data_IF_120039918295
#
_entry.id   IF_120039918295
#
_cell.length_a   1.000
_cell.length_b   1.000
_cell.length_c   1.000
_cell.angle_alpha   90.00
_cell.angle_beta   90.00
_cell.angle_gamma   90.00
#
_symmetry.space_group_name_H-M   'P 1'
#
loop_
_entity.id
_entity.type
_entity.pdbx_description
1 polymer ?
#
# COMPACT_ATOMS: atom_id res chain seq x y z
N UNK A 1 16.13 -6.73 -1.44
CA UNK A 1 15.59 -6.93 -0.35
C UNK A 1 16.27 -8.17 0.31
N UNK A 2 16.62 -8.15 1.32
CA UNK A 2 16.54 -9.48 2.43
C UNK A 2 15.43 -10.78 1.86
N UNK A 3 14.77 -10.33 2.09
CA UNK A 3 13.21 -11.29 1.38
C UNK A 3 13.42 -12.15 -0.14
N UNK A 4 13.89 -10.93 -0.94
CA UNK A 4 14.22 -11.95 -2.13
C UNK A 4 15.73 -12.53 -1.80
N UNK A 5 16.61 -12.38 -1.20
CA UNK A 5 17.54 -13.31 -1.01
C UNK A 5 17.30 -14.68 -1.02
N UNK A 6 16.19 -14.80 0.62
CA UNK A 6 15.74 -15.97 0.80
C UNK A 6 15.23 -16.61 -0.84
N UNK A 7 14.23 -16.27 -1.29
CA UNK A 7 13.78 -16.49 -2.50
C UNK A 7 14.92 -17.20 -3.47
N UNK A 8 15.76 -16.92 -3.40
CA UNK A 8 17.35 -16.70 -4.32
C UNK A 8 17.70 -18.53 -3.77
N UNK A 9 18.11 -18.23 -2.23
CA UNK A 9 18.56 -19.30 -1.97
C UNK A 9 17.85 -20.61 -2.01
N UNK A 10 16.19 -20.45 -1.92
CA UNK A 10 15.58 -21.67 -1.95
C UNK A 10 15.14 -22.14 -3.17
N UNK A 11 15.38 -21.28 -4.38
CA UNK A 11 15.47 -21.46 -5.66
C UNK A 11 15.94 -22.28 -6.13
N UNK A 12 17.67 -21.86 -5.70
CA UNK A 12 18.62 -22.81 -5.80
C UNK A 12 19.07 -24.42 -5.17
N UNK A 13 18.34 -24.05 -3.85
CA UNK A 13 18.21 -25.11 -3.08
C UNK A 13 17.47 -25.93 -4.03
N UNK A 14 16.12 -25.76 -4.46
CA UNK A 14 15.08 -26.98 -4.79
C UNK A 14 15.52 -27.56 -6.17
N UNK A 15 16.46 -26.10 -6.83
CA UNK A 15 16.99 -26.57 -8.02
C UNK A 15 18.55 -27.92 -8.10
N UNK A 16 18.46 -28.18 -6.98
CA UNK A 16 19.44 -28.86 -6.62
C UNK A 16 19.21 -30.25 -6.23
N UNK A 17 17.89 -30.53 -5.11
CA UNK A 17 17.20 -31.23 -4.81
C UNK A 17 15.82 -31.57 -5.59
N UNK A 18 15.55 -31.19 -6.53
CA UNK A 18 14.48 -31.33 -7.28
C UNK A 18 14.26 -32.65 -7.90
N UNK A 19 15.24 -33.39 -7.88
CA UNK A 19 15.15 -35.06 -8.38
C UNK A 19 15.04 -35.92 -7.31
N UNK A 20 15.81 -35.58 -6.14
CA UNK A 20 15.03 -35.83 -5.00
C UNK A 20 13.84 -35.96 -4.46
N UNK A 21 13.54 -34.39 -4.34
CA UNK A 21 11.89 -34.17 -4.06
C UNK A 21 11.02 -34.36 -5.24
N UNK A 22 11.71 -34.75 -6.61
CA UNK A 22 10.28 -35.28 -7.88
C UNK A 22 9.85 -33.83 -8.07
N UNK A 23 10.28 -33.18 -8.26
CA UNK A 23 9.85 -31.80 -8.90
C UNK A 23 9.78 -32.13 -10.20
N UNK A 24 8.33 -31.13 -11.01
CA UNK A 24 8.40 -31.39 -12.07
C UNK A 24 9.87 -30.15 -12.61
N UNK A 25 9.36 -28.98 -11.82
CA UNK A 25 10.71 -27.81 -12.31
C UNK A 25 10.44 -27.34 -10.70
N UNK A 26 11.54 -26.52 -11.01
CA UNK A 26 11.91 -25.62 -9.62
C UNK A 26 10.98 -24.32 -9.58
N UNK A 27 10.65 -24.38 -10.38
CA UNK A 27 9.25 -23.20 -10.02
C UNK A 27 7.48 -23.62 -9.49
N UNK A 28 7.72 -24.66 -10.02
CA UNK A 28 6.78 -25.65 -9.58
C UNK A 28 7.06 -25.62 -7.92
N UNK A 29 7.55 -25.95 -7.58
CA UNK A 29 8.03 -26.30 -6.66
C UNK A 29 7.95 -24.81 -5.47
N UNK A 30 8.54 -23.71 -5.87
CA UNK A 30 8.41 -21.98 -5.37
C UNK A 30 7.09 -22.09 -5.24
N UNK A 31 6.44 -22.25 -6.41
CA UNK A 31 4.70 -21.69 -5.97
C UNK A 31 4.25 -22.54 -5.43
N UNK A 32 4.57 -23.58 -4.82
CA UNK A 32 3.72 -24.47 -3.60
C UNK A 32 4.26 -23.32 -2.09
N UNK A 33 5.44 -22.76 -1.86
CA UNK A 33 6.00 -22.05 -1.03
C UNK A 33 5.31 -21.13 -0.90
N UNK A 34 5.42 -20.24 0.47
CA UNK A 34 5.06 -19.43 1.49
C UNK A 34 6.31 -19.14 2.21
N UNK A 35 6.65 -17.40 2.28
CA UNK A 35 7.41 -17.03 3.27
C UNK A 35 6.59 -16.31 3.95
N UNK A 36 6.55 -16.85 5.36
CA UNK A 36 6.12 -16.23 6.48
C UNK A 36 7.01 -15.86 7.46
N UNK A 37 6.29 -15.27 8.27
CA UNK A 37 6.99 -14.71 9.94
C UNK A 37 6.50 -16.15 10.47
N UNK A 38 7.81 -16.65 11.46
CA UNK A 38 7.86 -17.79 12.23
C UNK A 38 6.57 -17.32 13.68
N UNK A 39 5.98 -18.02 14.28
CA UNK A 39 4.83 -17.16 15.15
C UNK A 39 5.80 -17.57 16.53
N UNK A 40 7.29 -17.94 16.26
CA UNK A 40 7.78 -18.04 17.96
C UNK A 40 9.08 -16.99 17.62
N UNK A 41 9.90 -16.18 17.85
CA UNK A 41 11.09 -15.44 17.32
C UNK A 41 12.02 -16.01 17.52
N UNK A 42 12.46 -17.45 18.20
CA UNK A 42 13.30 -18.15 18.08
C UNK A 42 13.83 -19.12 17.09
N UNK A 43 12.89 -19.43 16.17
CA UNK A 43 12.81 -19.95 15.04
C UNK A 43 13.49 -18.66 13.76
N UNK A 44 13.88 -17.68 14.17
CA UNK A 44 14.14 -16.34 13.02
C UNK A 44 13.49 -15.87 12.76
N UNK A 45 13.23 -15.16 11.48
CA UNK A 45 12.39 -14.10 10.55
C UNK A 45 11.90 -14.72 9.38
N UNK A 46 12.51 -15.37 9.19
CA UNK A 46 11.95 -15.98 8.15
C UNK A 46 11.42 -17.76 8.57
N UNK A 47 10.28 -18.11 8.09
CA UNK A 47 10.30 -19.45 7.48
C UNK A 47 9.22 -19.57 6.40
N UNK A 48 9.59 -20.95 5.85
CA UNK A 48 8.68 -21.70 4.77
C UNK A 48 8.48 -23.52 5.34
N UNK A 49 6.84 -23.42 5.04
CA UNK A 49 6.44 -24.38 5.34
C UNK A 49 6.41 -25.24 3.98
N UNK A 50 7.32 -26.71 4.09
CA UNK A 50 7.33 -27.24 2.99
C UNK A 50 6.61 -28.31 2.84
N UNK A 51 4.98 -28.92 3.51
CA UNK A 51 4.31 -29.42 3.52
C UNK A 51 3.84 -29.87 2.54
N UNK A 52 3.41 -28.27 1.39
CA UNK A 52 2.10 -28.70 0.63
C UNK A 52 3.30 -29.57 -0.78
N UNK A 53 4.68 -29.87 -0.39
CA UNK A 53 5.70 -30.13 -1.51
C UNK A 53 5.77 -31.55 -0.97
N UNK A 54 4.97 -32.57 -0.15
CA UNK A 54 4.60 -33.68 0.38
C UNK A 54 4.16 -34.66 -0.75
N UNK A 55 3.35 -34.12 -1.49
CA UNK A 55 2.14 -34.29 -2.85
C UNK A 55 3.25 -34.97 -3.85
N UNK A 56 5.03 -34.27 -4.63
CA UNK A 56 5.40 -34.52 -5.11
C UNK A 56 6.19 -35.31 -4.97
N UNK A 57 7.08 -35.22 -3.56
CA UNK A 57 8.22 -36.18 -2.95
C UNK A 57 7.46 -37.58 -2.54
N UNK A 58 6.59 -37.83 -2.01
CA UNK A 58 6.09 -38.47 -1.53
C UNK A 58 6.76 -39.10 0.03
N UNK A 59 7.22 -38.36 0.14
CA UNK A 59 8.03 -38.06 1.65
C UNK A 59 7.14 -37.50 2.96
N UNK A 60 7.20 -37.46 4.12
CA UNK A 60 6.61 -36.85 5.03
C UNK A 60 7.34 -35.57 5.21
N UNK A 61 6.56 -34.66 5.67
CA UNK A 61 7.29 -32.96 5.65
C UNK A 61 8.64 -32.34 6.42
N UNK A 62 8.68 -33.45 7.53
CA UNK A 62 10.01 -33.25 7.92
C UNK A 62 11.29 -33.48 7.17
N UNK A 63 10.67 -34.59 6.52
CA UNK A 63 12.66 -35.42 5.87
C UNK A 63 12.52 -34.33 4.71
N UNK A 64 11.55 -33.86 4.14
CA UNK A 64 10.91 -32.59 2.97
C UNK A 64 11.97 -31.58 3.46
N UNK A 65 11.64 -31.13 4.98
CA UNK A 65 12.78 -30.31 5.66
C UNK A 65 13.95 -29.98 5.31
N UNK A 66 14.64 -31.28 5.77
CA UNK A 66 15.69 -31.87 5.99
C UNK A 66 16.40 -31.71 4.72
N UNK A 67 15.94 -32.14 3.21
CA UNK A 67 16.57 -32.25 1.97
C UNK A 67 16.84 -30.69 2.14
N UNK A 68 16.06 -29.74 1.81
CA UNK A 68 15.85 -28.77 1.48
C UNK A 68 16.93 -27.66 2.42
N UNK A 69 16.92 -27.98 3.62
CA UNK A 69 17.52 -27.25 4.57
C UNK A 69 19.05 -27.73 4.28
N UNK A 70 19.89 -28.97 4.05
CA UNK A 70 20.58 -29.51 3.62
C UNK A 70 21.30 -28.65 2.64
N UNK A 71 20.21 -28.56 1.38
CA UNK A 71 20.68 -28.27 0.15
C UNK A 71 20.72 -26.25 -0.19
N UNK A 72 20.48 -26.07 0.99
CA UNK A 72 20.60 -24.58 1.17
C UNK A 72 21.84 -24.34 1.92
N UNK A 73 22.22 -25.40 2.92
CA UNK A 73 23.62 -24.55 3.63
C UNK A 73 24.92 -25.61 2.20
N UNK A 74 24.94 -26.32 1.40
CA UNK A 74 25.66 -26.46 0.34
C UNK A 74 26.17 -24.89 -0.20
N UNK A 75 25.36 -24.16 -0.16
CA UNK A 75 25.37 -23.08 -1.08
C UNK A 75 26.59 -21.73 -0.26
N UNK A 76 27.48 -21.84 0.98
CA UNK A 76 27.29 -21.09 2.06
C UNK A 76 26.27 -19.74 2.24
N UNK A 77 25.04 -20.17 2.78
CA UNK A 77 24.09 -19.26 2.58
C UNK A 77 24.01 -17.97 3.29
N UNK A 78 23.41 -17.13 2.74
CA UNK A 78 23.72 -16.10 3.97
C UNK A 78 22.96 -15.51 4.87
N UNK A 79 22.05 -16.69 4.91
CA UNK A 79 20.87 -16.74 6.38
C UNK A 79 21.10 -17.88 6.72
N UNK A 80 21.25 -18.70 8.00
CA UNK A 80 21.45 -19.76 8.48
C UNK A 80 19.95 -20.30 8.24
N UNK A 81 19.86 -21.81 7.95
CA UNK A 81 18.70 -22.69 7.82
C UNK A 81 18.54 -23.22 9.24
N UNK A 82 17.67 -22.98 9.54
CA UNK A 82 17.21 -23.95 10.83
C UNK A 82 16.06 -24.92 10.44
N UNK A 83 15.84 -26.37 11.31
CA UNK A 83 14.68 -27.14 11.22
C UNK A 83 13.68 -27.00 12.24
N UNK A 84 12.53 -27.04 12.24
CA UNK A 84 11.47 -26.99 13.09
C UNK A 84 10.00 -27.95 12.61
N UNK A 85 9.81 -29.54 12.17
CA UNK A 85 9.64 -30.34 12.32
C UNK A 85 8.88 -30.08 10.35
N UNK A 86 7.93 -29.63 9.79
CA UNK A 86 7.92 -29.58 8.22
C UNK A 86 8.53 -28.19 7.98
N UNK A 87 9.15 -27.22 8.75
CA UNK A 87 9.50 -25.72 8.21
C UNK A 87 10.97 -25.97 8.10
N UNK A 88 11.51 -25.05 7.10
CA UNK A 88 12.90 -24.12 7.04
C UNK A 88 12.59 -22.71 7.42
N UNK A 89 13.52 -22.39 8.51
CA UNK A 89 13.71 -21.41 8.92
C UNK A 89 14.52 -20.70 8.61
N UNK A 90 15.12 -19.50 8.41
CA UNK A 90 16.06 -18.44 8.43
C UNK A 90 16.20 -17.63 9.46
N UNK A 91 17.30 -17.28 10.11
CA UNK A 91 17.59 -15.81 10.77
C UNK A 91 18.43 -15.10 10.05
N UNK A 92 18.66 -13.73 9.92
CA UNK A 92 19.33 -12.70 9.35
C UNK A 92 20.07 -12.58 10.58
N UNK A 93 21.65 -12.74 10.08
CA UNK A 93 22.59 -12.50 11.06
C UNK A 93 22.83 -10.56 11.46
N UNK A 94 23.10 -10.43 12.71
CA UNK A 94 22.79 -8.80 12.80
C UNK A 94 23.66 -8.33 12.14
N UNK A 95 25.11 -8.69 11.00
CA UNK A 95 25.98 -7.61 10.82
C UNK A 95 25.21 -7.39 9.21
N UNK A 96 24.73 -8.65 8.97
CA UNK A 96 23.70 -8.19 7.72
C UNK A 96 22.61 -7.05 8.02
N UNK A 97 21.63 -7.05 9.16
CA UNK A 97 20.85 -6.23 9.55
C UNK A 97 21.17 -4.86 9.87
N UNK A 98 22.45 -4.54 10.00
CA UNK A 98 23.29 -3.58 10.34
C UNK A 98 23.53 -2.64 9.16
N UNK A 99 24.02 -3.78 8.17
CA UNK A 99 24.59 -3.08 7.21
C UNK A 99 23.40 -3.06 6.10
N UNK A 100 22.65 -3.70 6.26
CA UNK A 100 20.58 -3.13 5.82
C UNK A 100 20.80 -1.68 5.88
N UNK A 101 20.60 -1.15 7.83
CA UNK A 101 20.24 -0.24 7.94
C UNK A 101 21.16 1.02 7.58
N UNK A 102 22.28 0.97 7.65
CA UNK A 102 23.68 1.33 7.08
C UNK A 102 23.34 2.12 5.61
N UNK A 103 23.27 0.98 4.85
CA UNK A 103 23.18 1.63 3.33
C UNK A 103 21.44 2.64 3.04
N UNK A 104 20.44 1.94 3.75
CA UNK A 104 18.85 2.96 4.19
C UNK A 104 19.31 4.27 5.11
N UNK A 105 20.25 4.30 5.86
CA UNK A 105 20.34 5.61 6.39
C UNK A 105 21.22 6.47 5.22
N UNK A 106 22.14 5.96 4.17
CA UNK A 106 22.61 6.84 3.52
C UNK A 106 22.11 6.51 1.80
N UNK A 107 20.86 6.17 1.44
CA UNK A 107 19.59 6.20 0.69
C UNK A 107 18.72 7.27 0.54
N UNK A 108 18.89 8.39 -0.27
CA UNK A 108 18.03 9.84 -0.38
C UNK A 108 16.79 9.81 -0.22
N UNK A 109 16.40 8.33 -0.59
CA UNK A 109 14.73 8.27 -0.70
C UNK A 109 14.17 6.97 0.09
N UNK A 110 14.09 6.83 1.06
CA UNK A 110 13.86 5.35 1.81
C UNK A 110 12.44 4.84 1.20
N UNK A 111 12.59 3.73 0.64
CA UNK A 111 11.47 2.85 0.50
C UNK A 111 10.76 3.34 -0.82
N UNK A 112 11.65 4.11 -1.66
CA UNK A 112 11.15 4.55 -3.02
C UNK A 112 11.65 3.30 -3.49
N UNK A 113 10.63 3.11 -4.65
CA UNK A 113 10.91 2.27 -5.64
C UNK A 113 9.89 2.55 -6.92
N UNK A 114 9.79 2.05 -8.54
CA UNK A 114 9.82 2.24 -9.50
C UNK A 114 8.40 1.13 -10.30
N UNK A 115 7.97 0.99 -9.20
CA UNK A 115 6.96 -0.27 -9.76
C UNK A 115 5.46 0.47 -10.02
N UNK A 116 5.41 1.44 -10.15
CA UNK A 116 4.52 2.37 -10.84
C UNK A 116 4.96 3.45 -12.19
N UNK A 117 6.30 3.20 -12.53
CA UNK A 117 6.57 4.32 -13.14
C UNK A 117 6.06 4.75 -14.74
N UNK A 118 5.30 3.35 -15.30
CA UNK A 118 4.69 3.67 -16.27
C UNK A 118 3.65 4.35 -16.26
N UNK A 119 2.65 4.01 -14.65
CA UNK A 119 0.94 4.65 -14.51
C UNK A 119 1.31 6.27 -14.38
N UNK A 120 0.12 6.46 -15.21
CA UNK A 120 -0.42 7.92 -15.15
C UNK A 120 -1.53 7.66 -14.70
N UNK A 121 -1.99 8.63 -13.15
CA UNK A 121 -2.93 8.54 -12.26
C UNK A 121 -3.71 9.76 -12.38
N UNK A 122 -4.76 10.07 -12.76
CA UNK A 122 -5.70 11.21 -12.33
C UNK A 122 -6.27 11.17 -11.11
N UNK A 123 -6.05 11.04 -10.12
CA UNK A 123 -6.88 10.85 -8.20
C UNK A 123 -7.67 12.65 -8.01
N UNK A 124 -9.02 12.21 -7.84
CA UNK A 124 -9.73 12.73 -7.54
C UNK A 124 -10.28 12.58 -6.18
N UNK A 125 -10.40 14.08 -5.57
CA UNK A 125 -10.17 13.63 -3.77
C UNK A 125 -11.31 15.29 -3.31
N UNK A 126 -11.72 15.29 -2.08
CA UNK A 126 -12.83 16.18 -1.77
C UNK A 126 -13.62 16.21 -2.55
N UNK A 127 -13.83 17.47 -3.54
CA UNK A 127 -14.53 17.55 -4.64
C UNK A 127 -16.15 17.98 -3.66
N UNK A 128 -15.67 19.03 -2.99
CA UNK A 128 -16.89 19.56 -2.22
C UNK A 128 -17.25 20.71 -2.82
N UNK A 129 -19.00 20.90 -3.24
CA UNK A 129 -19.68 21.86 -3.50
C UNK A 129 -19.48 23.36 -3.00
N UNK A 130 -18.46 24.24 -3.66
CA UNK A 130 -18.20 25.29 -2.94
C UNK A 130 -19.96 26.44 -2.49
N UNK A 131 -20.46 25.53 -2.07
CA UNK A 131 -21.58 26.00 -1.14
C UNK A 131 -21.63 26.11 0.17
N UNK A 132 -20.42 26.59 0.70
CA UNK A 132 -20.38 26.81 2.37
C UNK A 132 -18.80 26.40 2.51
N UNK A 133 -18.56 26.99 3.75
CA UNK A 133 -17.33 26.42 4.71
C UNK A 133 -16.74 25.00 4.34
N UNK A 134 -15.57 24.38 4.33
CA UNK A 134 -15.00 23.26 4.46
C UNK A 134 -15.03 22.40 5.77
N UNK A 135 -15.75 21.84 6.24
CA UNK A 135 -15.58 21.22 7.55
C UNK A 135 -14.72 19.68 7.53
N UNK A 136 -14.46 19.28 9.02
CA UNK A 136 -13.63 18.75 9.01
C UNK A 136 -13.52 17.22 8.30
N UNK A 137 -14.94 17.02 7.89
CA UNK A 137 -14.99 15.65 6.95
C UNK A 137 -14.67 15.92 5.40
N UNK A 138 -14.12 17.13 5.22
CA UNK A 138 -13.52 17.04 4.10
C UNK A 138 -11.88 17.07 4.29
N UNK A 139 -11.54 17.63 5.53
CA UNK A 139 -10.12 17.49 5.97
C UNK A 139 -9.93 15.62 6.01
N UNK A 140 -10.70 15.17 6.39
CA UNK A 140 -10.20 13.93 6.19
C UNK A 140 -10.13 12.91 5.19
N UNK A 141 -10.57 13.76 4.02
CA UNK A 141 -10.94 12.93 3.02
C UNK A 141 -9.52 13.52 2.50
N UNK A 142 -9.43 14.97 2.11
CA UNK A 142 -7.82 15.40 1.98
C UNK A 142 -6.72 15.27 2.45
N UNK A 143 -6.62 14.68 3.59
CA UNK A 143 -5.31 13.88 4.07
C UNK A 143 -5.13 12.28 3.78
N UNK A 144 -6.27 12.22 3.26
CA UNK A 144 -6.34 10.40 3.01
C UNK A 144 -6.18 10.43 1.29
N UNK A 145 -6.29 11.21 0.47
CA UNK A 145 -6.49 11.39 -0.94
C UNK A 145 -4.55 11.82 -1.34
N UNK A 146 -4.46 13.04 -0.17
CA UNK A 146 -3.00 13.78 -0.61
C UNK A 146 -2.06 12.48 0.17
N UNK A 147 -2.01 12.01 0.96
CA UNK A 147 -1.52 10.93 1.57
C UNK A 147 -1.38 9.40 0.68
N UNK A 148 -2.56 9.07 -0.47
CA UNK A 148 -2.12 8.48 -1.69
C UNK A 148 -1.50 8.67 -2.72
N UNK A 149 -1.69 9.99 -2.85
CA UNK A 149 -1.10 10.77 -4.11
C UNK A 149 0.33 11.00 -3.79
N UNK A 150 0.97 10.90 -2.47
CA UNK A 150 2.70 10.94 -2.20
C UNK A 150 2.93 9.67 -2.57
N UNK A 151 2.22 8.74 -1.69
CA UNK A 151 2.79 7.42 -1.79
C UNK A 151 2.95 6.61 -3.07
N UNK A 152 1.67 6.89 -4.17
CA UNK A 152 2.08 6.60 -5.76
C UNK A 152 2.98 7.13 -6.03
N UNK A 153 3.33 8.75 -6.09
CA UNK A 153 4.50 9.26 -6.35
C UNK A 153 5.90 8.54 -6.18
N UNK A 154 5.84 8.18 -4.93
CA UNK A 154 7.12 7.43 -4.24
C UNK A 154 7.42 6.29 -5.03
N UNK A 155 6.24 5.36 -5.44
CA UNK A 155 6.28 4.19 -6.15
C UNK A 155 6.73 4.25 -7.71
N UNK A 156 6.84 5.61 -8.32
CA UNK A 156 7.31 6.14 -8.85
C UNK A 156 5.94 6.75 -10.39
N UNK A 157 4.99 6.40 -9.89
CA UNK A 157 4.09 7.15 -10.88
C UNK A 157 3.69 8.40 -10.60
N UNK A 158 3.46 9.27 -11.89
CA UNK A 158 3.36 10.50 -12.81
C UNK A 158 1.21 10.16 -11.91
N UNK A 159 1.61 11.54 -10.60
CA UNK A 159 -0.26 11.50 -10.42
C UNK A 159 -0.49 13.12 -10.62
N UNK A 160 -1.42 13.33 -11.18
CA UNK A 160 -2.34 14.27 -11.01
C UNK A 160 -3.72 14.27 -9.99
N UNK A 161 -3.71 15.70 -9.58
CA UNK A 161 -4.43 15.76 -8.19
C UNK A 161 -5.30 16.22 -8.47
N UNK A 162 -6.76 15.86 -8.64
CA UNK A 162 -8.22 17.08 -9.10
C UNK A 162 -8.76 17.08 -7.96
N UNK A 163 -9.03 18.44 -7.80
CA UNK A 163 -10.69 18.91 -7.12
C UNK A 163 -11.96 19.20 -8.15
N UNK A 164 -12.47 18.44 -8.23
CA UNK A 164 -13.76 18.63 -8.98
C UNK A 164 -14.26 19.85 -8.08
N UNK A 165 -14.64 20.83 -9.12
CA UNK A 165 -15.93 21.85 -8.35
C UNK A 165 -16.72 21.91 -9.76
N UNK A 166 -17.56 21.67 -8.80
CA UNK A 166 -19.36 21.64 -9.20
C UNK A 166 -19.87 23.13 -9.27
N UNK A 167 -19.66 23.67 -10.37
CA UNK A 167 -20.08 25.06 -9.89
C UNK A 167 -21.45 25.27 -11.03
N UNK A 168 -22.00 24.11 -11.20
CA UNK A 168 -23.51 23.86 -11.79
C UNK A 168 -24.61 24.16 -10.89
N UNK A 169 -25.68 24.80 -10.92
CA UNK A 169 -27.12 24.46 -10.43
C UNK A 169 -27.76 25.04 -9.40
N UNK A 170 -28.29 24.91 -8.87
CA UNK A 170 -29.47 25.80 -7.68
C UNK A 170 -28.86 26.37 -6.71
N UNK A 171 -27.53 25.48 -5.95
CA UNK A 171 -27.14 25.97 -4.61
C UNK A 171 -26.07 27.08 -5.07
N UNK A 172 -25.29 27.33 -6.75
CA UNK A 172 -24.80 28.24 -6.89
C UNK A 172 -25.63 29.30 -7.44
N UNK A 173 -26.42 29.25 -7.90
CA UNK A 173 -27.73 30.40 -8.18
C UNK A 173 -28.19 30.87 -6.67
N UNK A 174 -27.97 30.23 -5.72
CA UNK A 174 -28.50 30.77 -4.11
C UNK A 174 -27.64 31.93 -3.85
N UNK A 175 -25.80 31.20 -4.11
CA UNK A 175 -25.22 31.80 -3.51
C UNK A 175 -24.61 32.94 -4.63
N UNK A 176 -24.98 33.01 -5.31
CA UNK A 176 -24.79 33.81 -6.69
C UNK A 176 -26.35 35.02 -6.17
N UNK A 177 -27.11 34.95 -6.15
CA UNK A 177 -28.26 35.66 -5.47
C UNK A 177 -28.04 36.24 -4.12
N UNK A 178 -27.40 35.79 -3.29
CA UNK A 178 -27.05 36.10 -1.84
C UNK A 178 -26.48 37.19 -1.57
N UNK A 179 -25.29 37.52 -2.41
CA UNK A 179 -24.01 38.23 -2.81
C UNK A 179 -24.32 39.49 -3.55
N UNK A 180 -25.33 39.22 -4.59
CA UNK A 180 -26.14 40.00 -5.36
C UNK A 180 -26.73 41.25 -4.52
N UNK A 181 -27.67 40.49 -3.40
CA UNK A 181 -28.30 41.46 -2.41
C UNK A 181 -27.42 42.17 -1.34
N UNK A 182 -26.62 41.45 -0.68
CA UNK A 182 -25.43 41.82 0.05
C UNK A 182 -24.88 43.00 -0.81
N UNK A 183 -24.68 42.99 -1.81
CA UNK A 183 -24.28 44.08 -3.10
C UNK A 183 -24.77 45.13 -2.98
N UNK A 184 -26.02 45.28 -3.05
CA UNK A 184 -27.62 46.13 -3.33
C UNK A 184 -27.51 46.97 -2.09
N UNK A 185 -27.30 46.07 -0.82
CA UNK A 185 -27.14 46.90 0.72
C UNK A 185 -26.11 47.44 1.11
N UNK A 186 -25.12 47.22 0.46
CA UNK A 186 -23.83 48.14 0.17
C UNK A 186 -23.91 49.40 0.18
N UNK A 187 -25.10 49.55 -1.29
CA UNK A 187 -25.19 50.75 -2.18
C UNK A 187 -26.59 51.24 -1.04
N UNK A 188 -27.88 50.32 -1.04
CA UNK A 188 -28.56 51.16 -0.07
C UNK A 188 -29.33 50.18 1.07
N UNK A 189 -28.58 49.87 2.65
CA UNK A 189 -29.06 50.00 3.23
C UNK A 189 -30.55 49.66 3.95
N UNK A 190 -30.99 50.40 3.19
CA UNK A 190 -32.80 49.95 3.31
C UNK A 190 -33.01 49.05 3.10
N UNK A 191 -32.39 48.31 1.72
CA UNK A 191 -33.08 47.04 0.77
C UNK A 191 -33.16 45.83 1.68
N UNK A 192 -34.16 45.38 2.13
CA UNK A 192 -34.53 43.86 2.96
C UNK A 192 -33.97 42.40 2.53
N UNK A 193 -33.11 42.14 2.59
CA UNK A 193 -32.51 40.71 2.65
C UNK A 193 -34.09 39.59 2.46
N UNK A 194 -34.13 38.84 1.15
CA UNK A 194 -35.68 38.68 0.83
C UNK A 194 -35.75 36.89 1.79
N UNK A 195 -37.07 37.00 2.54
CA UNK A 195 -37.74 36.26 3.47
C UNK A 195 -37.81 34.65 2.39
N UNK A 196 -38.03 33.76 3.22
CA UNK A 196 -38.67 32.41 2.32
C UNK A 196 -40.63 32.33 2.39
N UNK A 197 -40.63 32.22 1.38
CA UNK A 197 -41.75 31.98 1.13
C UNK A 197 -42.52 31.17 0.44
N UNK A 198 -43.84 30.29 0.66
CA UNK A 198 -44.37 28.95 -0.15
C UNK A 198 -44.02 28.22 -1.67
N UNK A 199 -44.59 29.40 -2.12
CA UNK A 199 -44.29 29.83 -3.75
C UNK A 199 -42.56 29.81 -4.05
N UNK A 200 -41.89 29.66 -3.29
CA UNK A 200 -40.50 30.04 -3.65
C UNK A 200 -39.48 29.92 -2.16
N UNK A 201 -39.31 28.35 -2.64
CA UNK A 201 -38.76 27.26 -0.68
C UNK A 201 -37.77 27.85 -0.78
N UNK A 202 -36.40 27.92 -1.56
CA UNK A 202 -34.83 28.90 -1.11
C UNK A 202 -34.29 29.30 -2.61
N UNK A 203 -34.00 30.36 -2.29
CA UNK A 203 -33.42 31.31 -3.11
C UNK A 203 -31.70 31.08 -2.91
N UNK A 204 -31.40 31.22 -1.54
CA UNK A 204 -30.40 32.24 -0.79
C UNK A 204 -29.93 31.04 -0.15
N UNK A 205 -27.80 31.40 -0.06
CA UNK A 205 -27.59 30.54 0.99
C UNK A 205 -27.66 30.39 2.27
N UNK A 206 -28.07 29.44 3.04
CA UNK A 206 -28.25 28.61 4.53
C UNK A 206 -27.03 29.31 5.61
N UNK A 207 -25.91 29.76 5.12
CA UNK A 207 -24.60 29.87 6.18
C UNK A 207 -25.06 31.51 6.58
N UNK A 208 -24.10 31.37 7.69
CA UNK A 208 -23.83 33.01 8.27
C UNK A 208 -23.30 33.79 7.20
N UNK A 209 -23.49 35.23 6.79
CA UNK A 209 -23.10 36.10 5.80
C UNK A 209 -22.37 36.92 6.51
#
# INVERSE_FOLDING_TARGET
>A
MIKEQVWHQLRDALSRCGDELKLESTDDGLAQLALERPRQLHFGDFAVNVSPLARFAKLPPPKIAEIVCESVKTSAPLLEPSLAGGFVNFKVDTQTLLDGVLRLLQAPALGQNTVMAEDCILLEYVSANPTGPLHIGHGRWMALGNSLARLMKHCGATVWQEFYVNDYGSQMNNIANSVWYRCLQQCDASIPFPEKTEDQPYPFYPGEY
#
